data_IF_815622667484
#
_entry.id   IF_815622667484
#
_cell.length_a   1.000
_cell.length_b   1.000
_cell.length_c   1.000
_cell.angle_alpha   90.00
_cell.angle_beta   90.00
_cell.angle_gamma   90.00
#
_symmetry.space_group_name_H-M   'P 1'
#
loop_
_entity.id
_entity.type
_entity.pdbx_description
1 polymer ?
#
# COMPACT_ATOMS: atom_id res chain seq x y z
N UNK A 1 -28.95 -5.69 73.21
CA UNK A 1 -28.49 -4.34 72.21
C UNK A 1 -27.16 -4.81 71.18
N UNK A 2 -27.93 -4.78 70.37
CA UNK A 2 -27.48 -5.72 69.11
C UNK A 2 -26.70 -4.75 68.17
N UNK A 3 -25.65 -4.84 68.26
CA UNK A 3 -24.55 -4.22 67.55
C UNK A 3 -24.34 -4.78 65.70
N UNK A 4 -24.86 -4.41 65.11
CA UNK A 4 -24.81 -4.66 63.33
C UNK A 4 -23.08 -4.76 62.65
N UNK A 5 -23.06 -5.64 61.88
CA UNK A 5 -21.87 -5.79 61.41
C UNK A 5 -21.88 -4.63 60.00
N UNK A 6 -21.03 -4.17 59.65
CA UNK A 6 -20.43 -3.33 58.78
C UNK A 6 -20.07 -4.53 57.76
N UNK A 7 -20.85 -4.60 56.49
CA UNK A 7 -20.35 -5.21 55.29
C UNK A 7 -20.79 -4.12 53.94
N UNK A 8 -19.54 -3.53 54.14
CA UNK A 8 -18.95 -2.32 53.02
C UNK A 8 -18.90 -3.40 51.54
N UNK A 9 -20.09 -3.84 51.12
CA UNK A 9 -19.66 -4.80 49.90
C UNK A 9 -19.42 -3.38 48.76
N UNK A 10 -18.16 -3.11 48.20
CA UNK A 10 -17.27 -2.66 47.46
C UNK A 10 -17.82 -3.20 46.17
N UNK A 11 -18.87 -3.96 45.48
CA UNK A 11 -19.38 -3.59 44.67
C UNK A 11 -18.81 -3.14 43.69
N UNK A 12 -18.03 -3.42 42.50
CA UNK A 12 -16.99 -2.53 41.49
C UNK A 12 -18.39 -2.56 40.45
N UNK A 13 -19.07 -1.76 40.58
CA UNK A 13 -20.41 -1.24 39.50
C UNK A 13 -19.31 -1.26 38.10
N UNK A 14 -19.31 -1.98 37.44
CA UNK A 14 -18.99 -2.51 35.92
C UNK A 14 -19.90 -1.93 35.82
N UNK A 15 -19.69 -0.78 34.80
CA UNK A 15 -20.61 0.56 33.85
C UNK A 15 -21.03 -0.77 32.76
N UNK A 16 -21.74 -1.92 33.13
CA UNK A 16 -22.27 -2.66 31.68
C UNK A 16 -23.04 -1.80 30.96
N UNK A 17 -22.43 -0.72 30.39
CA UNK A 17 -23.44 0.02 29.35
C UNK A 17 -23.96 -1.30 28.16
N UNK A 18 -25.16 -1.07 27.77
CA UNK A 18 -25.65 -2.48 27.19
C UNK A 18 -24.93 -2.14 25.61
N UNK A 19 -24.24 -3.65 25.65
CA UNK A 19 -23.83 -3.34 23.85
C UNK A 19 -24.61 -2.96 23.52
N UNK A 20 -23.95 -1.69 22.13
CA UNK A 20 -25.22 -1.25 21.31
C UNK A 20 -24.03 -1.10 20.21
N UNK A 21 -24.24 -1.25 18.97
CA UNK A 21 -23.71 -1.00 17.64
C UNK A 21 -23.09 0.06 17.63
N UNK A 22 -23.26 1.41 18.47
CA UNK A 22 -22.28 2.66 18.46
C UNK A 22 -21.15 2.36 19.48
N UNK A 23 -21.27 1.29 20.45
CA UNK A 23 -20.40 1.13 21.02
C UNK A 23 -19.27 0.29 20.87
N UNK A 24 -19.76 -1.00 19.94
CA UNK A 24 -18.97 -1.60 19.52
C UNK A 24 -18.40 -0.71 18.11
N UNK A 25 -18.80 0.03 17.56
CA UNK A 25 -18.04 1.27 16.53
C UNK A 25 -16.62 1.78 17.58
N UNK A 26 -17.03 2.50 18.20
CA UNK A 26 -16.12 3.36 18.87
C UNK A 26 -14.60 2.27 19.88
N UNK A 27 -15.32 0.98 20.20
CA UNK A 27 -14.03 0.44 20.41
C UNK A 27 -12.99 -0.29 19.09
N UNK A 28 -14.20 -0.47 18.15
CA UNK A 28 -12.95 -0.97 16.52
C UNK A 28 -12.74 0.08 16.15
N UNK A 29 -13.08 1.42 16.79
CA UNK A 29 -12.48 2.75 15.65
C UNK A 29 -10.85 3.00 17.07
N UNK A 30 -11.02 2.38 18.15
CA UNK A 30 -10.24 2.78 19.36
C UNK A 30 -8.89 2.10 19.13
N UNK A 31 -9.51 0.61 18.79
CA UNK A 31 -8.18 -0.50 18.64
C UNK A 31 -8.01 -0.01 17.35
N UNK A 32 -8.12 0.60 16.41
CA UNK A 32 -7.75 0.69 14.80
C UNK A 32 -6.56 2.12 15.15
N UNK A 33 -7.07 2.99 15.96
CA UNK A 33 -6.15 3.91 16.62
C UNK A 33 -4.80 3.41 17.70
N UNK A 34 -5.39 2.49 18.15
CA UNK A 34 -4.20 1.93 18.97
C UNK A 34 -3.30 1.27 18.59
N UNK A 35 -3.44 0.31 17.00
CA UNK A 35 -2.66 -0.09 16.16
C UNK A 35 -1.64 0.50 15.37
N UNK A 36 -1.92 2.29 15.13
CA UNK A 36 -1.05 3.27 14.92
C UNK A 36 0.10 3.59 15.88
N UNK A 37 -0.18 3.36 17.39
CA UNK A 37 0.86 4.13 17.97
C UNK A 37 1.71 2.75 18.42
N UNK A 38 0.70 1.47 18.64
CA UNK A 38 1.57 0.15 19.27
C UNK A 38 0.29 -0.80 18.54
N UNK A 39 1.40 -1.61 17.70
CA UNK A 39 0.49 -3.05 16.87
C UNK A 39 0.42 -3.91 18.08
N UNK A 40 1.47 -4.31 18.41
CA UNK A 40 1.12 -5.29 19.45
C UNK A 40 -0.28 -5.34 20.98
N UNK A 41 0.31 -3.82 21.38
CA UNK A 41 -0.95 -3.78 21.91
C UNK A 41 -2.64 -3.85 21.92
N UNK A 42 -2.79 -3.49 20.41
CA UNK A 42 -4.15 -3.30 19.53
C UNK A 42 -3.80 -4.80 19.10
N UNK A 43 -3.12 -5.86 18.83
CA UNK A 43 -3.32 -7.14 18.30
C UNK A 43 -3.94 -7.67 19.71
N UNK A 44 -3.08 -7.21 21.25
CA UNK A 44 -3.82 -7.93 22.27
C UNK A 44 -5.40 -7.30 22.60
N UNK A 45 -5.47 -6.29 22.30
CA UNK A 45 -6.95 -5.75 22.17
C UNK A 45 -8.08 -6.59 21.14
N UNK A 46 -7.90 -6.48 20.27
CA UNK A 46 -8.31 -7.49 19.49
C UNK A 46 -8.81 -8.54 19.71
N UNK A 47 -7.96 -9.53 20.27
CA UNK A 47 -8.15 -10.92 20.89
C UNK A 47 -9.25 -10.93 21.68
N UNK A 48 -8.99 -9.61 22.90
CA UNK A 48 -9.51 -10.00 24.29
C UNK A 48 -11.58 -9.39 23.88
N UNK A 49 -11.68 -8.76 22.80
CA UNK A 49 -13.04 -8.56 22.19
C UNK A 49 -13.61 -9.16 21.37
N UNK A 50 -12.44 -10.07 20.80
CA UNK A 50 -12.97 -10.97 19.32
C UNK A 50 -13.86 -11.94 20.18
N UNK A 51 -13.61 -12.09 21.79
CA UNK A 51 -13.96 -13.21 22.29
C UNK A 51 -15.91 -12.69 22.79
N UNK A 52 -15.69 -11.68 23.01
CA UNK A 52 -17.07 -10.60 23.37
C UNK A 52 -18.21 -10.35 22.65
N UNK A 53 -17.37 -10.44 20.98
CA UNK A 53 -18.49 -9.72 19.84
C UNK A 53 -18.57 -10.42 19.06
N UNK A 54 -19.63 -11.03 18.38
CA UNK A 54 -20.09 -11.43 17.25
C UNK A 54 -19.98 -10.28 16.32
N UNK A 55 -18.67 -9.37 15.84
CA UNK A 55 -19.03 -8.32 14.78
C UNK A 55 -18.61 -8.73 13.06
N UNK A 56 -19.83 -7.66 12.78
CA UNK A 56 -19.70 -8.29 10.66
C UNK A 56 -17.87 -8.20 10.43
N UNK A 57 -18.00 -9.17 9.57
CA UNK A 57 -16.43 -9.24 9.32
C UNK A 57 -15.82 -8.60 8.78
N UNK A 58 -16.13 -7.44 7.84
CA UNK A 58 -16.22 -6.26 7.61
C UNK A 58 -15.27 -5.50 8.32
N UNK A 59 -15.22 -5.14 9.63
CA UNK A 59 -15.49 -4.28 11.23
C UNK A 59 -13.71 -5.04 11.27
N UNK A 60 -13.93 -6.60 11.15
CA UNK A 60 -12.39 -7.29 11.80
C UNK A 60 -11.62 -6.80 10.52
N UNK A 61 -12.01 -7.13 9.13
CA UNK A 61 -11.08 -6.87 7.90
C UNK A 61 -9.85 -5.56 8.35
N UNK A 62 -11.08 -4.40 8.97
CA UNK A 62 -10.37 -3.18 9.34
C UNK A 62 -9.46 -2.95 10.67
N UNK A 63 -9.44 -3.81 11.25
CA UNK A 63 -8.57 -3.53 12.40
C UNK A 63 -7.44 -4.43 11.81
N UNK A 64 -7.71 -5.58 11.33
CA UNK A 64 -6.73 -6.39 10.94
C UNK A 64 -5.84 -5.59 9.99
N UNK A 65 -6.42 -5.24 9.23
CA UNK A 65 -5.67 -4.01 7.79
C UNK A 65 -4.73 -3.10 8.63
N UNK A 66 -5.42 -2.41 9.72
CA UNK A 66 -4.28 -1.19 10.45
C UNK A 66 -3.38 -2.44 11.33
N UNK A 67 -3.52 -3.58 11.85
CA UNK A 67 -2.52 -3.91 13.12
C UNK A 67 -0.95 -4.42 11.57
N UNK A 68 -1.42 -4.68 10.70
CA UNK A 68 -0.50 -5.63 9.71
C UNK A 68 0.35 -4.39 9.38
N UNK A 69 -0.64 -3.18 8.51
CA UNK A 69 -0.03 -2.47 8.27
C UNK A 69 1.33 -1.61 9.10
N UNK A 70 0.95 -0.76 10.36
CA UNK A 70 1.72 -0.31 11.27
C UNK A 70 2.60 -1.50 11.89
N UNK A 71 2.47 -2.71 11.69
CA UNK A 71 3.73 -4.22 12.21
C UNK A 71 4.79 -3.92 11.40
N UNK A 72 4.44 -3.60 10.07
CA UNK A 72 5.48 -3.76 9.25
C UNK A 72 6.14 -2.47 9.22
N UNK A 73 5.84 -1.67 9.57
CA UNK A 73 6.60 -0.25 10.02
C UNK A 73 7.53 -0.31 11.35
N UNK A 74 6.93 -1.32 12.09
CA UNK A 74 7.49 -1.03 13.42
C UNK A 74 8.22 -1.57 14.10
N UNK A 75 9.67 -0.78 14.79
CA UNK A 75 10.77 -1.56 14.70
C UNK A 75 10.59 -2.10 16.21
N UNK A 76 9.66 -1.27 17.05
CA UNK A 76 9.30 -1.77 18.25
C UNK A 76 8.07 -2.07 18.43
N UNK A 77 7.55 -3.46 18.83
CA UNK A 77 6.29 -3.86 19.05
C UNK A 77 5.77 -4.31 18.66
N UNK A 78 6.09 -4.75 17.49
CA UNK A 78 5.25 -5.20 16.01
C UNK A 78 4.10 -6.44 16.91
N UNK A 79 2.96 -6.45 15.92
CA UNK A 79 2.59 -7.38 16.33
C UNK A 79 3.10 -9.25 15.68
N UNK A 80 2.95 -10.49 16.51
CA UNK A 80 3.65 -11.30 16.53
C UNK A 80 3.58 -11.82 15.04
N UNK A 81 5.14 -12.31 14.28
CA UNK A 81 5.08 -11.95 13.04
C UNK A 81 4.35 -13.45 12.21
N UNK A 82 4.54 -14.33 12.98
CA UNK A 82 3.45 -15.08 12.32
C UNK A 82 1.95 -15.27 11.80
N UNK A 83 1.61 -14.36 13.12
CA UNK A 83 0.31 -13.93 12.78
C UNK A 83 0.23 -12.44 11.69
N UNK A 84 1.09 -11.56 11.26
CA UNK A 84 0.93 -10.88 10.46
C UNK A 84 1.45 -11.29 9.12
N UNK A 85 2.38 -12.30 8.84
CA UNK A 85 2.59 -13.23 8.05
C UNK A 85 0.89 -14.01 7.01
N UNK A 86 0.61 -14.58 8.01
CA UNK A 86 -1.00 -15.25 7.27
C UNK A 86 -2.07 -14.22 7.72
N UNK A 87 -2.23 -13.17 8.43
CA UNK A 87 -2.77 -11.84 8.23
C UNK A 87 -2.53 -11.51 6.46
N UNK A 88 -1.50 -10.89 6.28
CA UNK A 88 -1.28 -10.71 4.92
C UNK A 88 -1.46 -11.40 3.48
N UNK A 89 -1.09 -13.13 3.57
CA UNK A 89 -2.15 -14.11 3.01
C UNK A 89 -3.73 -13.95 2.59
N UNK A 90 -4.24 -13.71 4.21
CA UNK A 90 -5.32 -13.81 4.18
C UNK A 90 -6.34 -12.34 3.60
N UNK A 91 -5.38 -11.02 4.42
CA UNK A 91 -6.21 -9.91 3.60
C UNK A 91 -6.26 -9.83 1.84
N UNK A 92 -5.04 -10.44 0.91
CA UNK A 92 -5.07 -9.95 -0.26
C UNK A 92 -4.65 -8.82 -0.40
N UNK A 93 -4.17 -7.79 0.43
CA UNK A 93 -4.19 -6.20 -0.03
C UNK A 93 -2.56 -6.39 -1.02
N UNK A 94 -2.29 -6.18 -2.10
CA UNK A 94 -1.46 -5.85 -2.45
C UNK A 94 -0.20 -5.11 -1.98
N UNK A 95 -1.14 -3.72 -1.50
CA UNK A 95 -0.32 -2.55 -0.91
C UNK A 95 0.53 -3.17 0.25
N UNK A 96 0.00 -3.83 1.16
CA UNK A 96 0.27 -4.83 2.66
C UNK A 96 1.36 -5.78 1.77
N UNK A 97 1.33 -6.79 0.83
CA UNK A 97 1.95 -7.45 0.24
C UNK A 97 3.63 -6.96 -0.05
N UNK A 98 3.54 -5.64 -0.67
CA UNK A 98 4.58 -4.77 -1.38
C UNK A 98 5.26 -4.55 -0.08
N UNK A 99 4.58 -4.16 0.73
CA UNK A 99 4.75 -3.72 1.79
C UNK A 99 5.95 -4.55 2.64
N UNK A 100 5.60 -6.21 2.73
CA UNK A 100 5.85 -6.89 3.60
C UNK A 100 7.20 -7.53 2.15
N UNK A 101 6.93 -7.43 1.05
CA UNK A 101 7.86 -7.94 0.43
C UNK A 101 9.22 -7.28 0.56
N UNK A 102 9.28 -5.91 0.28
CA UNK A 102 10.39 -5.26 0.63
C UNK A 102 11.30 -5.16 2.15
N UNK A 103 10.37 -5.40 2.87
CA UNK A 103 10.89 -5.73 4.64
C UNK A 103 11.85 -6.83 4.07
N UNK A 104 11.08 -7.68 3.40
CA UNK A 104 11.95 -9.49 3.19
C UNK A 104 13.20 -9.42 2.23
N UNK A 105 12.92 -8.25 1.44
CA UNK A 105 14.15 -8.14 0.83
C UNK A 105 15.38 -7.42 1.56
N UNK A 106 14.93 -6.41 2.33
CA UNK A 106 16.05 -5.85 2.85
C UNK A 106 16.47 -6.95 3.95
N UNK A 107 15.73 -8.06 4.60
CA UNK A 107 16.10 -8.63 5.53
C UNK A 107 17.12 -9.94 4.86
N UNK A 108 17.07 -10.10 3.87
CA UNK A 108 17.35 -11.21 2.54
C UNK A 108 16.56 -12.55 2.80
N UNK A 109 15.37 -12.55 3.07
CA UNK A 109 14.55 -13.49 3.43
C UNK A 109 14.13 -14.30 1.89
N UNK A 110 14.82 -14.87 1.29
CA UNK A 110 14.55 -14.83 0.02
C UNK A 110 13.54 -16.23 -0.34
N UNK A 111 13.54 -16.96 0.68
CA UNK A 111 12.18 -18.47 0.78
C UNK A 111 11.18 -17.53 0.37
N UNK A 112 11.09 -16.46 1.62
CA UNK A 112 9.62 -15.97 1.82
C UNK A 112 9.10 -15.20 0.78
N UNK A 113 10.07 -14.25 0.13
CA UNK A 113 9.71 -13.70 -1.21
C UNK A 113 9.19 -14.81 -2.46
N UNK A 114 9.30 -15.84 -2.33
CA UNK A 114 8.90 -17.15 -3.83
C UNK A 114 7.15 -16.94 -3.11
N UNK A 115 6.97 -17.12 -1.94
CA UNK A 115 5.08 -17.35 -1.43
C UNK A 115 5.08 -15.89 -1.47
N UNK A 116 5.17 -14.44 -1.00
CA UNK A 116 4.82 -13.66 -1.29
C UNK A 116 4.69 -13.23 -1.99
N UNK A 117 4.75 -13.22 -3.13
CA UNK A 117 4.68 -13.17 -4.81
C UNK A 117 3.49 -13.62 -5.77
N UNK A 118 3.28 -14.78 -4.98
CA UNK A 118 2.26 -15.79 -5.13
C UNK A 118 0.62 -15.20 -4.68
N UNK A 119 0.85 -14.25 -3.84
CA UNK A 119 -0.24 -13.45 -3.32
C UNK A 119 -0.45 -12.49 -3.48
N UNK A 120 0.34 -11.56 -4.73
CA UNK A 120 0.29 -10.54 -5.17
C UNK A 120 -0.92 -10.86 -6.53
N UNK A 121 -1.60 -9.90 -7.00
CA UNK A 121 -2.92 -9.92 -8.06
C UNK A 121 -1.63 -9.57 -9.36
N UNK A 122 -2.24 -10.52 -10.77
CA UNK A 122 -1.53 -10.57 -12.04
C UNK A 122 -1.08 -8.94 -12.31
N UNK A 123 -1.81 -8.15 -12.36
CA UNK A 123 -1.72 -6.72 -12.78
C UNK A 123 -0.78 -5.95 -11.82
N UNK A 124 -0.40 -6.97 -10.13
CA UNK A 124 0.66 -5.58 -9.74
C UNK A 124 2.13 -5.74 -10.41
N UNK A 125 1.91 -3.71 -10.62
CA UNK A 125 3.43 -3.37 -11.16
C UNK A 125 4.84 -3.51 -10.39
N UNK A 126 4.84 -4.33 -9.04
CA UNK A 126 5.92 -4.49 -8.24
C UNK A 126 5.93 -6.30 -8.73
N UNK A 127 4.98 -6.86 -8.73
CA UNK A 127 5.21 -8.47 -8.83
C UNK A 127 6.50 -8.84 -9.55
N UNK A 128 6.86 -8.11 -11.16
CA UNK A 128 7.94 -8.34 -11.60
C UNK A 128 9.45 -7.78 -10.62
N UNK A 129 9.71 -7.21 -10.02
CA UNK A 129 10.66 -6.99 -8.68
C UNK A 129 10.86 -8.16 -7.95
N UNK A 130 9.63 -8.59 -7.51
CA UNK A 130 9.36 -9.37 -6.30
C UNK A 130 9.83 -10.65 -6.94
N UNK A 131 10.06 -11.20 -7.94
CA UNK A 131 10.26 -12.19 -9.11
C UNK A 131 11.87 -12.15 -9.19
N UNK A 132 12.34 -10.97 -9.36
CA UNK A 132 13.91 -10.99 -9.39
C UNK A 132 14.54 -10.85 -8.08
N UNK A 133 14.01 -10.68 -7.30
CA UNK A 133 14.74 -11.15 -5.84
C UNK A 133 14.51 -12.69 -5.34
N UNK A 134 13.76 -13.51 -5.92
CA UNK A 134 13.68 -14.62 -6.15
C UNK A 134 14.70 -15.16 -7.05
N UNK A 135 15.35 -14.29 -8.24
CA UNK A 135 15.76 -15.27 -9.02
C UNK A 135 17.84 -15.48 -9.13
N UNK A 136 18.02 -13.95 -8.12
CA UNK A 136 19.44 -13.44 -7.48
C UNK A 136 19.38 -14.93 -6.68
N UNK A 137 19.13 -15.52 -5.81
CA UNK A 137 19.18 -16.41 -5.00
C UNK A 137 19.33 -17.74 -5.45
N UNK A 138 19.25 -18.22 -7.17
CA UNK A 138 19.32 -19.07 -7.62
C UNK A 138 18.16 -20.18 -7.26
N UNK A 139 16.87 -19.97 -6.52
CA UNK A 139 15.44 -20.82 -5.95
C UNK A 139 14.50 -20.94 -7.24
N UNK A 140 14.65 -19.64 -7.96
CA UNK A 140 13.88 -19.50 -9.22
C UNK A 140 14.73 -19.85 -10.38
N UNK A 141 14.63 -21.29 -11.02
CA UNK A 141 14.85 -21.93 -11.89
C UNK A 141 15.46 -20.11 -13.34
N UNK A 142 16.62 -20.74 -13.43
CA UNK A 142 17.62 -19.31 -14.47
C UNK A 142 16.55 -19.24 -15.50
N UNK A 143 16.41 -20.32 -16.23
CA UNK A 143 15.24 -20.05 -17.67
C UNK A 143 13.98 -19.42 -17.41
N UNK A 144 12.98 -18.89 -16.48
CA UNK A 144 12.24 -18.42 -15.96
C UNK A 144 12.52 -16.84 -15.36
N UNK A 145 13.40 -16.78 -14.97
CA UNK A 145 13.93 -15.54 -14.32
C UNK A 145 14.79 -14.45 -15.79
N UNK A 146 15.42 -15.47 -16.58
CA UNK A 146 15.94 -14.79 -17.61
C UNK A 146 15.18 -14.42 -18.64
N UNK A 147 13.87 -14.73 -18.91
CA UNK A 147 12.43 -14.40 -19.71
C UNK A 147 12.26 -12.99 -19.23
N UNK A 148 11.70 -13.00 -17.48
CA UNK A 148 11.51 -11.86 -16.71
C UNK A 148 12.35 -10.96 -17.31
N UNK A 149 14.09 -10.70 -16.67
CA UNK A 149 14.57 -9.57 -17.17
C UNK A 149 14.90 -9.66 -18.55
N UNK A 150 14.46 -10.21 -18.98
CA UNK A 150 14.56 -9.44 -20.65
C UNK A 150 13.58 -8.80 -21.02
N UNK A 151 12.45 -9.48 -20.44
CA UNK A 151 11.17 -8.56 -20.76
C UNK A 151 11.11 -6.87 -19.53
N UNK A 152 12.06 -6.78 -18.59
CA UNK A 152 12.03 -5.62 -18.52
C UNK A 152 12.78 -4.46 -18.50
N UNK A 153 14.18 -5.16 -19.68
CA UNK A 153 15.22 -4.75 -19.77
C UNK A 153 14.19 -3.70 -21.16
N UNK A 154 13.22 -3.57 -21.49
CA UNK A 154 12.67 -2.79 -22.68
C UNK A 154 11.48 -2.06 -21.71
N UNK A 155 11.46 -2.12 -20.69
CA UNK A 155 10.77 -0.76 -19.97
C UNK A 155 11.70 0.51 -19.79
N UNK A 156 11.27 1.70 -19.63
CA UNK A 156 11.98 3.40 -19.44
C UNK A 156 11.53 3.27 -17.67
N UNK A 157 12.15 2.29 -16.99
CA UNK A 157 12.03 2.59 -15.29
C UNK A 157 13.43 2.31 -14.47
N UNK A 158 13.72 2.78 -13.59
CA UNK A 158 14.86 2.14 -12.90
C UNK A 158 15.09 0.70 -13.08
N UNK A 159 14.03 -0.23 -12.71
CA UNK A 159 14.30 -1.44 -12.77
C UNK A 159 14.27 -2.15 -14.21
N UNK A 160 13.61 -1.63 -15.25
CA UNK A 160 14.11 -1.63 -16.77
C UNK A 160 16.04 -1.48 -16.75
N UNK A 161 16.13 -0.04 -16.54
CA UNK A 161 17.63 -0.49 -16.84
C UNK A 161 18.81 -1.42 -15.64
N UNK A 162 18.16 -1.37 -14.78
CA UNK A 162 18.87 -2.76 -13.83
C UNK A 162 18.39 -3.93 -14.88
N UNK A 163 17.67 -4.15 -15.25
CA UNK A 163 17.34 -5.49 -15.96
C UNK A 163 18.69 -5.48 -17.15
N UNK A 164 18.72 -4.39 -17.88
CA UNK A 164 19.18 -4.04 -19.16
C UNK A 164 20.47 -4.74 -18.62
N UNK A 165 20.99 -4.31 -17.77
CA UNK A 165 22.71 -3.81 -17.46
C UNK A 165 23.02 -5.34 -17.19
N UNK A 166 22.29 -6.34 -16.33
CA UNK A 166 21.82 -7.64 -15.76
C UNK A 166 22.02 -8.89 -17.34
N UNK A 167 21.22 -8.34 -17.99
CA UNK A 167 21.20 -9.13 -19.37
C UNK A 167 22.23 -9.05 -20.72
N UNK A 168 22.87 -8.04 -20.50
CA UNK A 168 23.82 -7.02 -21.48
C UNK A 168 23.40 -6.46 -22.73
N UNK A 169 21.60 -5.95 -22.38
CA UNK A 169 21.44 -5.04 -23.52
C UNK A 169 21.51 -3.58 -23.32
N UNK A 170 21.27 -2.99 -24.47
CA UNK A 170 21.60 -1.79 -24.38
C UNK A 170 20.11 -0.69 -23.62
N UNK A 171 20.18 0.03 -23.02
CA UNK A 171 19.33 0.82 -22.71
C UNK A 171 18.23 1.21 -23.53
N UNK A 172 16.71 1.35 -23.12
CA UNK A 172 15.60 1.08 -24.01
C UNK A 172 14.25 2.65 -23.83
N UNK A 173 14.49 3.60 -24.13
CA UNK A 173 14.79 4.88 -23.58
C UNK A 173 12.51 4.95 -23.85
N UNK A 174 12.32 3.97 -24.97
CA UNK A 174 10.89 4.04 -25.22
C UNK A 174 10.74 5.32 -26.07
N UNK A 175 11.64 5.95 -26.43
CA UNK A 175 11.05 7.45 -27.34
C UNK A 175 10.03 7.23 -27.70
N UNK A 176 8.65 7.72 -28.18
CA UNK A 176 7.34 7.70 -28.69
C UNK A 176 7.43 9.12 -29.37
N UNK A 177 8.45 8.70 -30.63
CA UNK A 177 8.30 10.30 -31.53
C UNK A 177 7.13 10.49 -31.92
N UNK A 178 6.08 11.74 -31.66
CA UNK A 178 5.57 12.34 -32.16
C UNK A 178 5.50 12.61 -33.16
N UNK A 179 4.87 11.71 -34.49
CA UNK A 179 4.59 12.11 -35.38
C UNK A 179 3.33 12.68 -35.71
N UNK A 180 2.77 14.19 -35.21
CA UNK A 180 1.71 14.59 -35.26
C UNK A 180 1.65 16.35 -34.86
N UNK A 181 1.15 17.57 -35.75
CA UNK A 181 0.79 18.66 -35.56
C UNK A 181 0.04 19.04 -34.28
N UNK A 182 0.79 19.92 -33.64
CA UNK A 182 0.21 20.64 -31.99
C UNK A 182 -1.05 20.61 -32.15
N UNK A 183 -2.19 20.39 -30.97
CA UNK A 183 -3.59 19.80 -30.93
C UNK A 183 -4.01 21.48 -31.41
N UNK A 184 -5.23 21.06 -31.47
CA UNK A 184 -5.54 22.57 -31.99
C UNK A 184 -5.87 23.76 -31.42
N UNK A 185 -6.17 23.52 -30.09
CA UNK A 185 -6.31 24.37 -29.26
C UNK A 185 -4.51 25.42 -28.73
N UNK A 186 -3.75 24.53 -29.02
CA UNK A 186 -2.26 25.30 -29.27
C UNK A 186 -2.12 26.53 -30.27
N UNK A 187 -2.47 26.31 -31.26
CA UNK A 187 -3.07 27.26 -32.48
C UNK A 187 -4.08 28.54 -32.44
N UNK A 188 -5.00 27.79 -31.09
CA UNK A 188 -5.66 29.05 -30.91
C UNK A 188 -5.51 30.26 -30.02
N UNK A 189 -5.82 31.53 -30.34
CA UNK A 189 -5.48 32.38 -29.53
C UNK A 189 -6.51 32.86 -28.65
N UNK A 190 -6.80 32.18 -28.00
CA UNK A 190 -7.93 31.85 -26.46
C UNK A 190 -7.66 32.42 -25.58
N UNK A 191 -8.33 33.55 -24.34
CA UNK A 191 -7.91 34.20 -23.06
C UNK A 191 -6.96 32.88 -22.27
N UNK A 192 -7.62 31.95 -22.43
CA UNK A 192 -7.11 30.48 -21.39
C UNK A 192 -5.62 30.11 -21.90
N UNK A 193 -5.40 30.10 -23.31
CA UNK A 193 -3.70 29.77 -23.95
C UNK A 193 -3.15 31.43 -22.99
N UNK A 194 -3.44 32.19 -23.49
CA UNK A 194 -2.97 33.00 -23.21
C UNK A 194 -2.63 33.77 -21.65
N UNK A 195 -4.17 33.36 -20.45
CA UNK A 195 -3.44 32.99 -19.22
C UNK A 195 -2.10 32.13 -18.83
N UNK A 196 -2.73 31.45 -19.72
CA UNK A 196 -1.48 29.97 -19.44
C UNK A 196 0.14 30.65 -19.74
N UNK A 197 0.44 30.86 -20.75
CA UNK A 197 1.74 31.69 -20.98
C UNK A 197 2.30 32.57 -20.11
N UNK A 198 1.12 33.67 -19.73
CA UNK A 198 1.69 34.73 -18.69
C UNK A 198 1.69 33.87 -17.71
N UNK A 199 1.17 32.97 -16.62
CA UNK A 199 1.50 32.17 -15.71
C UNK A 199 2.96 31.20 -15.76
N UNK A 200 2.91 30.55 -17.06
CA UNK A 200 4.10 29.93 -17.15
C UNK A 200 5.73 30.87 -17.35
N UNK A 201 5.40 32.35 -17.73
CA UNK A 201 6.56 33.16 -17.43
C UNK A 201 6.80 33.42 -16.63
N UNK A 202 5.74 33.19 -15.23
CA UNK A 202 6.02 33.84 -14.08
C UNK A 202 6.23 32.77 -12.97
N UNK A 203 5.99 31.52 -13.58
CA UNK A 203 6.50 30.47 -13.03
C UNK A 203 5.88 29.83 -11.94
N UNK A 204 4.48 30.26 -11.93
CA UNK A 204 3.72 30.26 -11.05
C UNK A 204 2.73 28.56 -10.62
N UNK A 205 2.78 28.58 -9.33
CA UNK A 205 1.67 26.86 -9.30
C UNK A 205 0.77 27.01 -9.82
N UNK A 206 0.22 28.20 -10.43
CA UNK A 206 -1.27 28.05 -10.75
C UNK A 206 -1.02 27.70 -12.38
N UNK A 207 -0.03 27.75 -12.96
CA UNK A 207 0.39 27.49 -14.37
C UNK A 207 0.35 25.96 -14.47
N UNK A 208 1.04 24.91 -13.34
CA UNK A 208 0.96 24.16 -13.75
C UNK A 208 -0.07 23.00 -13.62
N UNK A 209 -0.88 24.38 -12.11
CA UNK A 209 -3.03 23.65 -11.94
C UNK A 209 -3.71 23.59 -13.51
N UNK A 210 -3.35 24.75 -14.24
CA UNK A 210 -3.98 24.97 -15.06
C UNK A 210 -3.62 24.27 -16.22
N UNK A 211 -2.32 23.81 -16.43
CA UNK A 211 -1.48 22.70 -17.29
C UNK A 211 -1.95 21.66 -17.62
N UNK A 212 -2.13 20.91 -15.75
CA UNK A 212 -2.83 19.57 -15.88
C UNK A 212 -4.36 19.76 -16.07
N UNK A 213 -5.34 20.85 -15.99
CA UNK A 213 -6.77 20.71 -16.08
C UNK A 213 -6.88 20.62 -17.45
N UNK A 214 -6.21 20.98 -18.18
CA UNK A 214 -6.18 21.10 -19.95
C UNK A 214 -5.43 19.57 -20.41
N UNK A 215 -4.49 19.18 -19.97
CA UNK A 215 -4.64 17.92 -20.35
C UNK A 215 -5.18 16.81 -19.67
N UNK A 216 -6.28 16.82 -18.67
CA UNK A 216 -6.68 15.98 -18.09
C UNK A 216 -8.29 16.19 -19.10
N UNK A 217 -8.48 17.12 -19.92
CA UNK A 217 -9.45 17.31 -20.91
C UNK A 217 -9.29 16.78 -22.19
N UNK A 218 -7.88 16.22 -22.38
CA UNK A 218 -7.95 15.41 -23.84
C UNK A 218 -8.34 14.03 -23.23
N UNK A 219 -8.40 13.17 -24.43
CA UNK A 219 -8.10 11.81 -24.46
C UNK A 219 -7.34 10.93 -24.02
N UNK A 220 -6.95 10.31 -23.22
CA UNK A 220 -6.13 9.71 -22.81
C UNK A 220 -4.97 8.73 -23.38
N UNK A 221 -5.07 8.32 -25.02
CA UNK A 221 -4.59 8.31 -25.77
C UNK A 221 -3.36 9.27 -26.53
N UNK A 222 -3.79 10.88 -26.32
CA UNK A 222 -3.40 11.76 -26.24
C UNK A 222 -2.54 12.42 -24.94
N UNK A 223 -2.91 11.91 -23.59
CA UNK A 223 -2.36 12.60 -22.52
C UNK A 223 -0.90 12.13 -22.36
N UNK A 224 -0.77 10.30 -23.18
CA UNK A 224 1.02 10.12 -23.17
C UNK A 224 1.32 10.46 -24.13
N UNK A 225 1.36 11.81 -24.76
CA UNK A 225 1.82 12.06 -25.73
C UNK A 225 2.31 13.70 -25.26
N UNK A 226 2.17 13.70 -24.10
CA UNK A 226 2.55 15.12 -23.99
C UNK A 226 2.94 15.72 -22.57
#
# INVERSE_FOLDING_TARGET
MNSPPFTDGLSREGDHHPYTERHADILMMGIVRLAQLNPSRAYQAMISVKNEMEAAEGRWRKIRLAIVRHSLFAERAPAPPDWVDTQIQSLNDDELTIIWLRNAIAEGRWRDILSGVSWLQAESVDRPLALLGGSESGRIGTVRGDSLWASLAQSRSFHGFLAADRVGSAYTLNEILHKESYPPWASRPDWECSARRSFWRWGSREAKEQWRHTLNQLPRDRRSAW
#
